data_IF_950686395846
#
_entry.id   IF_950686395846
#
_cell.length_a   1.000
_cell.length_b   1.000
_cell.length_c   1.000
_cell.angle_alpha   90.00
_cell.angle_beta   90.00
_cell.angle_gamma   90.00
#
_symmetry.space_group_name_H-M   'P 1'
#
loop_
_entity.id
_entity.type
_entity.pdbx_description
1 polymer ?
#
# COMPACT_ATOMS: atom_id res chain seq x y z
N UNK A 1 -3.01 -13.70 -27.41
CA UNK A 1 -4.46 -13.36 -26.27
C UNK A 1 -3.12 -13.04 -25.40
N UNK A 2 -2.20 -11.80 -25.08
CA UNK A 2 -1.13 -11.73 -24.03
C UNK A 2 -1.38 -10.45 -23.47
N UNK A 3 -2.25 -9.71 -23.63
CA UNK A 3 -2.45 -8.20 -23.33
C UNK A 3 -3.42 -7.85 -22.54
N UNK A 4 -4.59 -9.13 -22.61
CA UNK A 4 -5.60 -9.10 -21.43
C UNK A 4 -5.26 -10.11 -19.98
N UNK A 5 -4.48 -10.26 -19.85
CA UNK A 5 -3.58 -11.04 -18.96
C UNK A 5 -3.77 -9.77 -17.46
N UNK A 6 -2.84 -8.96 -17.95
CA UNK A 6 -2.61 -7.52 -17.09
C UNK A 6 -4.24 -7.13 -16.39
N UNK A 7 -5.09 -6.82 -17.67
CA UNK A 7 -6.43 -6.21 -17.35
C UNK A 7 -7.56 -7.34 -16.46
N UNK A 8 -7.51 -8.28 -16.33
CA UNK A 8 -7.97 -9.19 -15.28
C UNK A 8 -7.86 -9.32 -14.15
N UNK A 9 -6.44 -8.95 -13.94
CA UNK A 9 -6.28 -8.57 -12.61
C UNK A 9 -6.52 -7.17 -12.12
N UNK A 10 -6.17 -6.31 -12.73
CA UNK A 10 -6.98 -4.73 -12.23
C UNK A 10 -8.12 -5.23 -12.40
N UNK A 11 -9.01 -5.52 -12.83
CA UNK A 11 -10.71 -5.83 -12.73
C UNK A 11 -11.20 -6.14 -11.73
N UNK A 12 -10.71 -7.47 -11.46
CA UNK A 12 -10.99 -8.09 -10.52
C UNK A 12 -10.66 -7.98 -8.80
N UNK A 13 -9.59 -7.08 -8.87
CA UNK A 13 -8.96 -5.64 -7.71
C UNK A 13 -9.76 -5.19 -7.73
N UNK A 14 -10.39 -4.61 -8.69
CA UNK A 14 -11.65 -3.25 -8.57
C UNK A 14 -12.58 -3.67 -8.04
N UNK A 15 -13.15 -5.03 -8.99
CA UNK A 15 -14.18 -5.30 -8.31
C UNK A 15 -14.41 -6.20 -6.85
N UNK A 16 -13.16 -6.31 -6.09
CA UNK A 16 -13.50 -6.45 -5.15
C UNK A 16 -12.99 -5.31 -3.83
N UNK A 17 -12.74 -4.14 -4.61
CA UNK A 17 -12.49 -2.79 -4.08
C UNK A 17 -14.59 -2.43 -3.83
N UNK A 18 -15.11 -2.22 -4.84
CA UNK A 18 -16.33 -2.59 -5.08
C UNK A 18 -16.98 -3.03 -4.21
N UNK A 19 -17.27 -4.48 -4.05
CA UNK A 19 -18.01 -5.42 -3.08
C UNK A 19 -18.08 -4.70 -1.40
N UNK A 20 -16.55 -4.58 -1.45
CA UNK A 20 -16.24 -3.98 0.23
C UNK A 20 -16.69 -3.01 0.41
N UNK A 21 -16.64 -1.76 -0.40
CA UNK A 21 -17.15 -0.71 -0.04
C UNK A 21 -18.92 -1.12 -0.02
N UNK A 22 -19.17 -1.86 -0.79
CA UNK A 22 -20.91 -1.87 -0.67
C UNK A 22 -21.44 -2.65 0.54
N UNK A 23 -20.29 -3.45 1.45
CA UNK A 23 -20.25 -4.03 2.90
C UNK A 23 -19.73 -2.56 3.80
N UNK A 24 -19.14 -1.33 3.67
CA UNK A 24 -19.24 -0.38 4.08
C UNK A 24 -17.80 -0.56 4.80
N UNK A 25 -16.60 -1.78 4.63
CA UNK A 25 -15.63 -2.02 5.05
C UNK A 25 -14.25 -1.42 4.44
N UNK A 26 -13.10 -1.66 4.67
CA UNK A 26 -12.03 -1.15 3.61
C UNK A 26 -11.82 -1.40 2.53
N UNK A 27 -12.80 -1.13 1.50
CA UNK A 27 -12.24 -1.17 -0.07
C UNK A 27 -10.18 -1.28 -0.42
N UNK A 28 -9.65 -0.27 0.24
CA UNK A 28 -8.21 -0.48 -0.18
C UNK A 28 -7.24 -1.96 0.42
N UNK A 29 -7.97 -2.00 1.77
CA UNK A 29 -7.26 -3.04 1.87
C UNK A 29 -8.00 -4.32 1.59
N UNK A 30 -9.19 -4.80 1.38
CA UNK A 30 -9.50 -5.47 0.26
C UNK A 30 -8.85 -5.66 -0.93
N UNK A 31 -8.91 -4.57 -1.72
CA UNK A 31 -7.86 -4.32 -2.99
C UNK A 31 -6.71 -5.02 -2.71
N UNK A 32 -5.97 -4.68 -1.79
CA UNK A 32 -4.51 -4.69 -1.45
C UNK A 32 -4.40 -6.75 -1.03
N UNK A 33 -5.55 -7.17 -0.23
CA UNK A 33 -5.72 -8.90 0.26
C UNK A 33 -5.83 -9.39 -1.20
N UNK A 34 -6.54 -9.00 -2.12
CA UNK A 34 -7.25 -10.09 -3.70
C UNK A 34 -6.45 -9.60 -4.46
N UNK A 35 -5.09 -8.57 -5.05
CA UNK A 35 -3.92 -8.59 -4.77
C UNK A 35 -2.77 -9.34 -4.46
N UNK A 36 -2.85 -9.71 -3.75
CA UNK A 36 -1.56 -10.43 -2.47
C UNK A 36 -1.93 -11.91 -2.88
N UNK A 37 -3.60 -12.30 -2.82
CA UNK A 37 -3.63 -13.80 -3.06
C UNK A 37 -3.25 -14.22 -4.63
N UNK A 38 -3.32 -13.03 -5.34
CA UNK A 38 -3.69 -13.52 -6.98
C UNK A 38 -1.98 -13.33 -6.87
N UNK A 39 -0.88 -12.49 -6.92
CA UNK A 39 0.43 -13.00 -6.73
C UNK A 39 0.61 -14.11 -7.24
N UNK A 40 0.77 -15.34 -6.59
CA UNK A 40 1.10 -16.66 -6.54
C UNK A 40 0.36 -17.01 -8.22
N UNK A 41 -0.74 -16.63 -8.71
CA UNK A 41 -1.58 -17.20 -9.59
C UNK A 41 -1.43 -16.43 -11.20
N UNK A 42 -0.55 -15.77 -10.27
CA UNK A 42 -0.11 -15.23 -11.71
C UNK A 42 1.37 -15.17 -11.94
N UNK A 43 2.05 -15.61 -10.93
CA UNK A 43 2.93 -16.47 -11.24
C UNK A 43 3.51 -17.56 -11.81
N UNK A 44 2.48 -18.49 -11.62
CA UNK A 44 2.19 -19.70 -12.18
C UNK A 44 1.47 -20.34 -13.50
N UNK A 45 1.11 -19.02 -13.86
CA UNK A 45 0.15 -18.92 -15.13
C UNK A 45 0.41 -18.34 -16.14
N UNK A 46 1.08 -16.90 -15.57
CA UNK A 46 1.65 -16.10 -16.54
C UNK A 46 3.09 -16.37 -17.61
N UNK A 47 2.98 -16.20 -19.15
CA UNK A 47 4.35 -16.34 -19.43
C UNK A 47 5.27 -15.44 -19.16
N UNK A 48 6.21 -15.79 -18.71
CA UNK A 48 7.63 -14.97 -18.54
C UNK A 48 7.87 -13.61 -18.95
N UNK A 49 8.27 -13.55 -20.29
CA UNK A 49 7.84 -12.26 -21.25
C UNK A 49 6.46 -11.19 -20.65
N UNK A 50 5.57 -11.65 -20.40
CA UNK A 50 4.03 -10.75 -20.07
C UNK A 50 4.60 -10.29 -18.48
N UNK A 51 5.03 -11.11 -17.90
CA UNK A 51 4.90 -10.73 -16.26
C UNK A 51 5.98 -9.88 -16.03
N UNK A 52 6.87 -9.76 -17.07
CA UNK A 52 8.13 -8.67 -17.05
C UNK A 52 7.68 -7.31 -17.66
N UNK A 53 6.86 -7.14 -18.60
CA UNK A 53 6.05 -6.19 -18.87
C UNK A 53 5.15 -5.62 -18.12
N UNK A 54 3.94 -6.65 -17.34
CA UNK A 54 3.36 -5.71 -16.10
C UNK A 54 4.18 -5.74 -14.77
N UNK A 55 5.26 -5.89 -14.49
CA UNK A 55 6.19 -5.64 -12.84
C UNK A 55 6.42 -4.72 -13.74
N UNK A 56 7.17 -3.90 -14.98
CA UNK A 56 7.67 -2.45 -15.16
C UNK A 56 6.79 -1.70 -15.46
N UNK A 57 5.17 -2.35 -16.08
CA UNK A 57 4.68 -1.16 -16.28
C UNK A 57 4.03 -0.52 -14.42
N UNK A 58 3.60 -1.59 -13.80
CA UNK A 58 3.08 -1.47 -12.21
C UNK A 58 4.36 -0.70 -11.70
N UNK A 59 5.63 -1.15 -11.84
CA UNK A 59 6.40 0.17 -11.27
C UNK A 59 6.70 1.27 -11.58
N UNK A 60 5.96 1.73 -13.23
CA UNK A 60 5.98 3.08 -13.51
C UNK A 60 4.86 3.53 -13.00
N UNK A 61 3.86 3.10 -13.10
CA UNK A 61 2.92 3.83 -12.43
C UNK A 61 2.78 3.25 -11.01
N UNK A 62 3.45 2.86 -10.32
CA UNK A 62 3.52 3.52 -8.66
C UNK A 62 4.29 5.16 -8.39
N UNK A 63 5.42 4.84 -9.33
CA UNK A 63 6.41 6.09 -9.50
C UNK A 63 5.27 6.91 -9.58
N UNK A 64 4.76 7.08 -11.23
CA UNK A 64 4.02 8.39 -11.25
C UNK A 64 3.07 8.53 -10.11
N UNK A 65 2.41 7.67 -9.61
CA UNK A 65 1.21 8.01 -8.41
C UNK A 65 1.96 8.84 -6.87
N UNK A 66 3.26 8.13 -6.71
CA UNK A 66 4.10 8.70 -5.68
C UNK A 66 4.39 10.30 -5.77
N UNK A 67 4.56 10.36 -6.70
CA UNK A 67 4.97 11.61 -7.71
C UNK A 67 3.87 12.73 -7.33
N UNK A 68 2.60 12.16 -7.87
CA UNK A 68 1.59 13.24 -7.45
C UNK A 68 1.08 13.23 -6.42
N UNK A 69 1.27 12.04 -5.63
CA UNK A 69 0.64 12.31 -3.95
C UNK A 69 1.65 13.88 -3.39
N UNK A 70 3.02 13.48 -3.56
CA UNK A 70 4.40 14.24 -3.29
C UNK A 70 3.90 15.80 -3.88
N UNK A 71 3.14 16.17 -5.03
CA UNK A 71 3.02 17.46 -5.41
C UNK A 71 1.87 17.82 -4.51
N UNK A 72 0.75 16.83 -4.46
CA UNK A 72 -0.37 17.50 -3.70
C UNK A 72 -0.19 17.37 -2.12
N UNK A 73 0.42 16.69 -1.61
CA UNK A 73 0.86 17.06 -0.25
C UNK A 73 1.58 18.37 -0.38
N UNK A 74 2.90 18.66 -1.35
CA UNK A 74 3.70 19.92 -1.15
C UNK A 74 2.40 21.17 -1.49
N UNK A 75 1.82 21.08 -2.31
CA UNK A 75 0.71 22.27 -2.41
C UNK A 75 -0.42 22.29 -1.16
N UNK A 76 -0.58 21.61 -0.73
CA UNK A 76 -1.50 21.91 0.72
C UNK A 76 -0.50 22.50 1.98
N UNK A 77 0.65 21.96 1.85
CA UNK A 77 1.27 22.47 2.91
C UNK A 77 1.46 24.13 2.31
N UNK A 78 1.93 24.62 1.20
CA UNK A 78 2.06 25.62 1.16
C UNK A 78 1.00 26.71 0.90
N UNK A 79 -0.45 26.47 0.51
CA UNK A 79 -1.30 27.11 1.13
C UNK A 79 -1.86 27.28 1.81
N UNK A 80 -0.95 28.14 3.13
CA UNK A 80 -1.25 27.92 4.55
C UNK A 80 -2.17 29.05 4.85
N UNK A 81 -3.65 29.53 4.03
CA UNK A 81 -4.69 29.82 4.34
C UNK A 81 -5.16 29.89 5.26
N UNK A 82 -5.26 28.33 6.19
CA UNK A 82 -6.19 27.92 7.71
C UNK A 82 -4.54 26.75 8.37
N UNK A 83 -3.41 27.06 8.63
CA UNK A 83 -3.24 26.41 9.01
C UNK A 83 -1.96 26.98 10.63
N UNK A 84 -2.78 27.05 11.65
CA UNK A 84 -1.97 27.69 12.58
C UNK A 84 -1.10 26.86 13.21
N UNK A 85 0.16 27.52 12.41
CA UNK A 85 1.65 26.28 12.93
C UNK A 85 1.91 26.76 14.23
N UNK A 86 1.14 25.31 14.13
CA UNK A 86 1.71 24.40 15.86
C UNK A 86 3.19 24.04 15.99
N UNK A 87 4.34 24.43 16.33
CA UNK A 87 5.38 23.48 16.61
C UNK A 87 5.13 22.64 17.65
N UNK A 88 4.21 22.71 18.68
CA UNK A 88 3.65 21.54 19.73
C UNK A 88 3.71 20.53 19.02
N UNK A 89 2.61 20.83 18.17
CA UNK A 89 1.95 19.79 17.35
C UNK A 89 2.68 18.47 16.45
N UNK A 90 3.32 19.34 15.94
CA UNK A 90 4.22 18.69 15.07
C UNK A 90 5.95 17.80 15.47
N UNK A 91 5.65 18.59 16.46
CA UNK A 91 7.19 17.65 17.23
C UNK A 91 6.96 16.63 18.13
N UNK A 92 5.70 16.84 18.97
CA UNK A 92 4.79 15.49 19.54
C UNK A 92 4.53 14.61 18.68
N UNK A 93 4.22 14.81 17.32
CA UNK A 93 3.88 14.14 16.16
C UNK A 93 5.21 13.29 16.06
N UNK A 94 6.02 13.86 15.63
CA UNK A 94 7.38 13.00 15.09
C UNK A 94 7.74 11.94 16.26
N UNK A 95 7.74 13.18 17.43
CA UNK A 95 8.44 11.98 18.57
C UNK A 95 7.16 10.61 18.86
N UNK A 96 6.30 11.10 18.88
CA UNK A 96 5.05 9.81 18.68
C UNK A 96 5.39 8.44 17.88
N UNK A 97 5.50 9.21 16.77
CA UNK A 97 5.76 8.01 15.59
C UNK A 97 6.99 7.45 15.83
N UNK A 98 8.03 8.29 16.14
CA UNK A 98 9.42 7.49 16.20
C UNK A 98 9.05 6.37 17.14
N UNK A 99 8.41 6.71 18.93
CA UNK A 99 8.17 5.56 19.92
C UNK A 99 7.49 4.74 19.29
N UNK A 100 6.60 4.55 18.54
CA UNK A 100 5.29 4.28 18.31
C UNK A 100 6.37 2.93 17.08
N UNK A 101 6.67 3.66 16.48
CA UNK A 101 7.78 2.43 15.32
C UNK A 101 8.51 1.74 15.91
N UNK A 102 9.26 2.23 17.34
CA UNK A 102 10.31 1.03 18.05
C UNK A 102 9.51 0.52 18.87
N UNK A 103 8.14 0.69 19.18
CA UNK A 103 7.39 -0.50 20.05
C UNK A 103 6.71 -1.39 19.27
N UNK A 104 6.75 -0.95 18.19
CA UNK A 104 5.92 -1.86 16.89
C UNK A 104 6.54 -3.15 16.56
N UNK A 105 8.13 -2.48 16.08
CA UNK A 105 9.21 -3.33 15.75
C UNK A 105 9.70 -4.01 16.91
N UNK A 106 10.47 -3.60 17.68
CA UNK A 106 10.38 -4.81 18.99
C UNK A 106 9.63 -5.33 19.56
N UNK A 107 8.29 -5.46 19.99
CA UNK A 107 6.78 -5.80 20.26
C UNK A 107 6.72 -7.22 18.89
N UNK A 108 6.42 -6.63 17.93
CA UNK A 108 6.63 -7.75 16.70
C UNK A 108 7.82 -8.83 17.02
N UNK A 109 8.80 -8.40 16.92
CA UNK A 109 10.19 -9.10 17.22
C UNK A 109 9.96 -9.71 18.28
N UNK A 110 9.81 -9.84 19.66
CA UNK A 110 9.75 -10.37 20.62
C UNK A 110 8.69 -11.82 20.80
N UNK A 111 7.25 -10.95 20.09
CA UNK A 111 6.34 -11.88 20.12
C UNK A 111 6.73 -12.83 18.92
N UNK A 112 7.45 -12.47 17.96
CA UNK A 112 8.04 -13.67 17.05
C UNK A 112 8.76 -14.42 17.29
N UNK A 113 9.77 -14.20 17.89
CA UNK A 113 11.00 -14.88 18.74
C UNK A 113 10.20 -16.01 20.09
N UNK A 114 9.30 -15.33 20.72
CA UNK A 114 8.86 -16.25 21.78
C UNK A 114 7.79 -17.88 20.95
N UNK A 115 7.69 -17.00 19.99
CA UNK A 115 6.55 -18.41 19.03
C UNK A 115 7.72 -19.46 18.38
N UNK A 116 8.95 -18.76 17.90
CA UNK A 116 10.03 -19.62 17.51
C UNK A 116 10.76 -20.50 18.88
N UNK A 117 10.56 -20.28 20.12
CA UNK A 117 11.27 -20.76 21.05
C UNK A 117 10.34 -21.74 21.29
N UNK A 118 8.97 -21.80 21.68
CA UNK A 118 8.08 -23.05 21.60
C UNK A 118 8.04 -23.60 21.01
N UNK A 119 9.01 -24.15 20.25
CA UNK A 119 8.87 -25.45 19.24
C UNK A 119 10.28 -27.15 20.02
#
# INVERSE_FOLDING_TARGET
MRVIEPLFVFVYSYMAYLSAEMFHLSGIMALIACGAVMKPYVEANISHKSHTTIKYFLKMWSSVSETLIFIFLGVATVDGKHHSWNWVFVTSTVILCLVARVVGVVGLTYFINKFRIVK
#
